data_IF_879424975301
#
_entry.id   IF_879424975301
#
_cell.length_a   1.000
_cell.length_b   1.000
_cell.length_c   1.000
_cell.angle_alpha   90.00
_cell.angle_beta   90.00
_cell.angle_gamma   90.00
#
_symmetry.space_group_name_H-M   'P 1'
#
loop_
_entity.id
_entity.type
_entity.pdbx_description
1 polymer ?
#
# COMPACT_ATOMS: atom_id res chain seq x y z
N UNK A 1 -0.06 -3.50 9.62
CA UNK A 1 -1.23 -3.35 8.51
C UNK A 1 -2.08 -2.47 9.14
N UNK A 2 -2.32 -1.52 9.18
CA UNK A 2 -3.59 -0.38 9.43
C UNK A 2 -3.30 -0.03 10.87
N UNK A 3 -3.26 -0.90 11.95
CA UNK A 3 -3.23 -0.66 13.26
C UNK A 3 -1.78 -0.13 14.20
N UNK A 4 -0.94 -0.42 13.14
CA UNK A 4 0.08 0.22 13.97
C UNK A 4 1.37 1.66 12.62
N UNK A 5 0.06 1.93 12.57
CA UNK A 5 0.72 3.81 11.88
C UNK A 5 2.25 2.93 11.27
N UNK A 6 2.40 2.14 10.27
CA UNK A 6 3.39 1.49 9.40
C UNK A 6 4.74 1.46 10.73
N UNK A 7 4.49 1.64 12.26
CA UNK A 7 6.20 1.41 12.64
C UNK A 7 6.75 0.23 11.95
N UNK A 8 5.76 -1.60 12.29
CA UNK A 8 6.70 -2.19 12.08
C UNK A 8 7.02 -2.10 10.87
N UNK A 9 6.36 -1.83 9.78
CA UNK A 9 7.36 -1.34 8.39
C UNK A 9 9.00 -0.88 8.41
N UNK A 10 8.86 0.35 9.83
CA UNK A 10 9.88 1.09 10.00
C UNK A 10 11.06 0.20 10.33
N UNK A 11 10.76 -0.29 11.27
CA UNK A 11 11.44 -1.25 11.96
C UNK A 11 12.25 -2.00 11.18
N UNK A 12 11.64 -3.04 10.06
CA UNK A 12 11.99 -3.93 9.10
C UNK A 12 12.84 -3.53 8.14
N UNK A 13 12.56 -2.35 7.93
CA UNK A 13 13.12 -1.64 6.55
C UNK A 13 14.68 -2.24 6.15
N UNK A 14 15.12 -2.64 7.80
CA UNK A 14 16.80 -2.73 7.72
C UNK A 14 16.78 -4.08 7.12
N UNK A 15 15.86 -4.97 6.88
CA UNK A 15 16.35 -6.61 6.21
C UNK A 15 15.85 -6.35 4.98
N UNK A 16 15.17 -5.69 4.13
CA UNK A 16 15.18 -5.62 2.82
C UNK A 16 15.87 -5.63 2.00
N UNK A 17 16.05 -5.95 0.84
CA UNK A 17 17.26 -5.56 -0.35
C UNK A 17 17.29 -4.29 -0.40
N UNK A 18 18.21 -3.50 -1.26
CA UNK A 18 18.67 -2.22 -0.91
C UNK A 18 17.58 -1.14 -1.42
N UNK A 19 17.20 -2.06 -3.14
CA UNK A 19 16.56 -1.24 -3.76
C UNK A 19 14.99 -2.11 -3.79
N UNK A 20 14.48 -2.11 -2.86
CA UNK A 20 13.03 -2.40 -2.08
C UNK A 20 12.82 -0.96 -2.14
N UNK A 21 11.34 -0.67 -2.90
CA UNK A 21 10.57 0.72 -2.90
C UNK A 21 9.61 0.70 -2.12
N UNK A 22 8.99 1.59 -1.12
CA UNK A 22 8.16 1.61 -0.41
C UNK A 22 7.44 2.62 -0.93
N UNK A 23 5.77 2.69 -0.83
CA UNK A 23 4.66 3.37 -1.16
C UNK A 23 3.65 3.24 -0.27
N UNK A 24 3.74 4.20 0.39
CA UNK A 24 2.26 4.65 1.29
C UNK A 24 1.06 5.56 0.47
N UNK A 25 -0.04 4.92 0.47
CA UNK A 25 -1.49 5.31 -0.43
C UNK A 25 -2.06 6.06 0.75
N UNK A 26 -1.64 7.45 0.85
CA UNK A 26 -2.29 8.10 1.92
C UNK A 26 -3.73 8.52 1.62
N UNK A 27 -4.41 8.02 3.03
CA UNK A 27 -5.80 8.19 2.71
C UNK A 27 -6.43 7.12 2.51
N UNK A 28 -5.16 5.92 1.93
CA UNK A 28 -6.31 4.21 1.73
C UNK A 28 -6.62 3.44 3.04
N UNK A 29 -7.21 2.73 2.85
CA UNK A 29 -7.39 1.88 4.59
C UNK A 29 -6.98 0.37 3.96
N UNK A 30 -7.02 -0.99 4.39
CA UNK A 30 -6.71 -2.13 4.37
C UNK A 30 -7.56 -3.36 3.68
N UNK A 31 -8.90 -2.93 4.42
CA UNK A 31 -9.82 -3.25 2.86
C UNK A 31 -10.24 -3.13 1.96
N UNK A 32 -9.99 -1.36 2.01
CA UNK A 32 -10.46 -1.18 0.23
C UNK A 32 -9.34 -1.60 -0.82
N UNK A 33 -8.26 -2.23 -0.17
CA UNK A 33 -6.96 -2.65 -1.15
C UNK A 33 -7.53 -3.76 -2.26
N UNK A 34 -7.82 -4.30 -1.64
CA UNK A 34 -8.37 -5.98 -2.07
C UNK A 34 -10.32 -6.32 -2.54
N UNK A 35 -10.91 -5.59 -1.92
CA UNK A 35 -12.28 -5.55 -1.93
C UNK A 35 -12.72 -6.38 -0.96
N UNK A 36 -11.94 -6.53 0.31
CA UNK A 36 -12.24 -7.25 1.58
C UNK A 36 -13.69 -6.59 2.51
N UNK A 37 -14.45 -5.50 1.60
CA UNK A 37 -15.17 -4.63 2.68
C UNK A 37 -14.55 -4.10 4.15
N UNK A 38 -15.39 -3.67 5.13
CA UNK A 38 -15.17 -3.50 6.13
C UNK A 38 -13.96 -4.50 6.93
N UNK A 39 -12.81 -4.02 7.68
CA UNK A 39 -12.20 -5.36 8.12
C UNK A 39 -12.21 -4.91 9.81
N UNK A 40 -11.87 -5.84 10.89
CA UNK A 40 -11.94 -5.36 12.11
C UNK A 40 -10.77 -4.51 12.24
N UNK A 41 -10.87 -3.36 12.84
CA UNK A 41 -9.56 -2.19 13.23
C UNK A 41 -9.30 -1.66 11.85
N UNK A 42 -9.96 -1.45 10.94
CA UNK A 42 -9.23 -0.39 9.94
C UNK A 42 -10.83 0.69 9.94
N UNK A 43 -10.12 2.00 9.71
CA UNK A 43 -10.64 2.90 9.87
C UNK A 43 -10.99 3.78 8.87
N UNK A 44 -11.90 4.30 8.71
CA UNK A 44 -12.50 4.78 7.32
C UNK A 44 -11.26 5.17 6.25
N UNK A 45 -11.63 4.77 5.25
CA UNK A 45 -10.78 5.52 3.94
C UNK A 45 -11.10 6.89 3.69
N UNK A 46 -10.69 7.60 3.72
CA UNK A 46 -10.54 9.21 3.10
C UNK A 46 -10.31 9.29 1.28
N UNK A 47 -9.78 8.81 0.78
CA UNK A 47 -9.73 8.37 -0.46
C UNK A 47 -11.18 7.25 -0.94
N UNK A 48 -12.23 7.56 -2.16
CA UNK A 48 -12.91 5.88 -2.55
C UNK A 48 -11.41 5.14 -2.94
N UNK A 49 -12.57 3.95 -3.24
CA UNK A 49 -11.92 2.54 -3.48
C UNK A 49 -11.27 2.55 -4.69
N UNK A 50 -11.97 3.36 -6.03
CA UNK A 50 -11.51 3.27 -7.36
C UNK A 50 -10.08 3.75 -7.28
N UNK A 51 -10.06 5.46 -6.55
CA UNK A 51 -8.88 5.95 -6.39
C UNK A 51 -7.90 4.89 -6.01
N UNK A 52 -7.63 4.16 -4.73
CA UNK A 52 -6.56 3.42 -4.00
C UNK A 52 -6.13 2.54 -5.37
N UNK A 53 -7.58 1.71 -6.00
CA UNK A 53 -7.27 0.85 -7.05
C UNK A 53 -6.07 1.52 -8.17
N UNK A 54 -6.70 2.59 -8.57
CA UNK A 54 -5.80 3.42 -9.83
C UNK A 54 -4.27 3.53 -9.13
N UNK A 55 -4.24 4.53 -7.74
CA UNK A 55 -2.50 4.38 -7.48
C UNK A 55 -2.19 3.09 -7.18
N UNK A 56 -3.06 1.89 -6.59
CA UNK A 56 -2.34 0.84 -6.35
C UNK A 56 -1.81 0.31 -8.41
N UNK A 57 -2.40 0.31 -9.29
CA UNK A 57 -1.98 -0.15 -10.31
C UNK A 57 -0.85 0.37 -10.99
N UNK A 58 -0.94 2.13 -10.57
CA UNK A 58 -0.06 3.03 -11.14
C UNK A 58 1.30 2.81 -10.81
N UNK A 59 1.49 2.54 -9.58
CA UNK A 59 2.93 2.18 -9.02
C UNK A 59 3.20 0.89 -9.27
N UNK A 60 2.27 0.06 -9.32
CA UNK A 60 2.46 -1.69 -9.61
C UNK A 60 3.43 -1.77 -11.16
N UNK A 61 2.75 -1.00 -11.89
CA UNK A 61 2.87 -0.99 -13.51
C UNK A 61 4.24 -0.07 -13.49
N UNK A 62 4.57 1.10 -12.88
CA UNK A 62 5.73 1.55 -12.71
C UNK A 62 6.62 1.03 -12.02
N UNK A 63 6.51 -0.35 -11.19
CA UNK A 63 7.66 -1.09 -10.99
C UNK A 63 7.85 -2.21 -11.79
N UNK A 64 6.98 -2.71 -12.58
CA UNK A 64 7.10 -3.78 -13.20
C UNK A 64 8.06 -2.93 -15.04
N UNK A 65 7.68 -1.99 -15.00
CA UNK A 65 8.10 -1.44 -16.11
C UNK A 65 10.07 -0.94 -16.01
N UNK A 66 10.38 -0.85 -15.06
CA UNK A 66 12.09 -1.01 -14.37
C UNK A 66 12.58 -2.55 -14.94
N UNK A 67 11.82 -3.41 -15.20
CA UNK A 67 12.32 -4.81 -15.75
C UNK A 67 12.07 -4.68 -17.52
N UNK A 68 11.42 -3.75 -18.02
CA UNK A 68 11.45 -3.96 -19.40
C UNK A 68 12.65 -3.65 -19.83
N UNK A 69 13.41 -4.10 -20.94
CA UNK A 69 14.08 -4.03 -21.63
C UNK A 69 13.30 -2.88 -23.15
#
# INVERSE_FOLDING_TARGET
>A
GGLDNGKKIEMHKKYQPQDTVFYEIQGANHGQFADYGPQPGDKPAKISQFEQFEITARVTAGFLKQFQQ
#
